data_IF_346663655547
#
_entry.id   IF_346663655547
#
_cell.length_a   1.000
_cell.length_b   1.000
_cell.length_c   1.000
_cell.angle_alpha   90.00
_cell.angle_beta   90.00
_cell.angle_gamma   90.00
#
_symmetry.space_group_name_H-M   'P 1'
#
loop_
_entity.id
_entity.type
_entity.pdbx_description
1 polymer ?
#
# COMPACT_ATOMS: atom_id res chain seq x y z
N UNK A 1 -22.51 25.06 -2.42
CA UNK A 1 -22.75 23.36 -2.08
C UNK A 1 -22.42 22.87 -3.52
N UNK A 2 -21.30 21.75 -3.36
CA UNK A 2 -21.28 21.13 -4.55
C UNK A 2 -20.32 21.12 -6.27
N UNK A 3 -19.38 22.83 -6.17
CA UNK A 3 -18.74 22.57 -7.01
C UNK A 3 -17.33 22.18 -6.91
N UNK A 4 -16.54 21.65 -5.67
CA UNK A 4 -15.18 21.37 -5.64
C UNK A 4 -14.91 19.71 -6.29
N UNK A 5 -15.37 18.75 -6.25
CA UNK A 5 -15.39 17.78 -6.43
C UNK A 5 -14.64 17.16 -8.28
N UNK A 6 -14.78 18.12 -8.68
CA UNK A 6 -14.52 17.77 -10.40
C UNK A 6 -12.73 18.27 -10.55
N UNK A 7 -12.00 18.71 -9.68
CA UNK A 7 -10.74 19.49 -9.95
C UNK A 7 -9.97 18.08 -9.35
N UNK A 8 -9.89 17.24 -8.26
CA UNK A 8 -8.89 16.36 -7.88
C UNK A 8 -9.33 15.35 -8.54
N UNK A 9 -8.16 14.22 -9.31
CA UNK A 9 -8.74 13.49 -10.10
C UNK A 9 -8.46 12.00 -8.62
N UNK A 10 -8.93 10.49 -9.24
CA UNK A 10 -8.62 9.18 -9.09
C UNK A 10 -7.75 9.47 -7.77
N UNK A 11 -8.57 9.11 -6.86
CA UNK A 11 -7.91 8.74 -5.61
C UNK A 11 -9.29 8.39 -4.81
N UNK A 12 -10.10 7.58 -5.15
CA UNK A 12 -11.35 6.87 -3.88
C UNK A 12 -10.58 6.71 -2.97
N UNK A 13 -11.59 7.20 -1.97
CA UNK A 13 -11.16 7.09 -0.34
C UNK A 13 -9.42 7.27 0.43
N UNK A 14 -9.61 8.67 0.47
CA UNK A 14 -9.25 9.23 1.61
C UNK A 14 -10.54 9.67 2.39
N UNK A 15 -10.41 9.03 3.62
CA UNK A 15 -11.13 8.90 4.63
C UNK A 15 -11.54 10.70 5.17
N UNK A 16 -12.65 10.69 5.10
CA UNK A 16 -13.16 12.04 5.61
C UNK A 16 -13.57 11.53 7.15
N UNK A 17 -13.27 12.31 8.03
CA UNK A 17 -13.40 11.74 9.56
C UNK A 17 -14.53 12.94 10.19
N UNK A 18 -15.60 12.43 9.70
CA UNK A 18 -16.80 13.41 10.35
C UNK A 18 -17.57 12.21 11.28
N UNK A 19 -16.67 11.41 12.00
CA UNK A 19 -17.53 10.54 12.96
C UNK A 19 -16.77 10.51 14.72
N UNK A 20 -15.42 10.95 15.01
CA UNK A 20 -14.77 11.34 15.78
C UNK A 20 -15.25 12.49 17.14
N UNK A 21 -15.57 12.46 18.17
CA UNK A 21 -15.78 13.21 19.32
C UNK A 21 -14.64 14.25 19.61
N UNK A 22 -15.17 15.35 19.69
CA UNK A 22 -14.34 16.97 19.70
C UNK A 22 -12.96 16.93 20.24
N UNK A 23 -12.58 16.05 21.15
CA UNK A 23 -10.88 16.13 21.87
C UNK A 23 -9.94 16.20 21.00
N UNK A 24 -10.23 15.19 20.19
CA UNK A 24 -9.07 14.67 19.19
C UNK A 24 -8.84 16.08 18.17
N UNK A 25 -9.65 16.91 18.07
CA UNK A 25 -10.14 17.67 16.80
C UNK A 25 -8.38 19.17 17.61
N UNK A 26 -8.33 19.59 18.54
CA UNK A 26 -7.51 20.63 19.11
C UNK A 26 -6.37 20.24 18.66
N UNK A 27 -5.56 18.74 18.26
CA UNK A 27 -4.23 18.57 18.19
C UNK A 27 -4.08 19.25 16.76
N UNK A 28 -5.14 18.90 15.93
CA UNK A 28 -5.30 19.16 14.61
C UNK A 28 -5.49 20.86 13.53
N UNK A 29 -5.80 21.64 15.06
CA UNK A 29 -6.06 23.32 14.95
C UNK A 29 -4.49 23.60 14.40
N UNK A 30 -4.15 23.08 13.97
CA UNK A 30 -3.00 24.28 13.09
C UNK A 30 -3.90 25.17 11.95
N UNK A 31 -3.80 26.49 12.70
CA UNK A 31 -4.41 27.66 11.33
C UNK A 31 -3.80 27.25 10.03
N UNK A 32 -4.28 26.85 9.06
CA UNK A 32 -4.24 27.37 7.57
C UNK A 32 -4.96 28.60 7.30
N UNK A 33 -3.70 29.39 7.61
CA UNK A 33 -3.72 30.90 7.14
C UNK A 33 -2.63 31.05 6.37
N UNK A 34 -2.34 30.69 5.29
CA UNK A 34 -1.38 30.90 3.81
C UNK A 34 -1.41 31.73 3.52
N UNK A 35 -1.33 33.17 3.67
CA UNK A 35 -1.09 34.25 2.50
C UNK A 35 -0.61 33.81 1.48
N UNK A 36 -1.82 34.02 -0.14
CA UNK A 36 -1.63 33.75 -0.96
C UNK A 36 -0.43 35.14 -1.52
N UNK A 37 0.47 34.93 -2.25
CA UNK A 37 1.46 35.48 -2.78
C UNK A 37 3.07 35.16 -3.26
N UNK A 38 3.65 34.37 -2.29
CA UNK A 38 4.76 33.99 -2.67
C UNK A 38 5.13 32.52 -2.94
N UNK A 39 4.43 31.56 -2.88
CA UNK A 39 4.98 30.06 -2.89
C UNK A 39 4.54 29.39 -4.05
N UNK A 40 4.07 30.27 -4.62
CA UNK A 40 3.78 29.22 -6.49
C UNK A 40 4.68 28.93 -6.78
N UNK A 41 6.16 29.34 -6.56
CA UNK A 41 7.51 28.25 -7.07
C UNK A 41 7.91 27.11 -6.48
N UNK A 42 7.84 27.47 -4.89
CA UNK A 42 8.23 26.27 -4.50
C UNK A 42 7.31 24.79 -4.56
N UNK A 43 6.17 25.49 -5.13
CA UNK A 43 5.06 24.06 -4.98
C UNK A 43 5.03 23.10 -6.44
N UNK A 44 6.24 23.78 -6.90
CA UNK A 44 6.81 22.88 -8.26
C UNK A 44 7.65 21.72 -8.17
N UNK A 45 8.67 21.64 -6.68
CA UNK A 45 9.55 21.09 -6.24
C UNK A 45 8.70 19.34 -5.86
N UNK A 46 7.96 19.79 -4.98
CA UNK A 46 7.27 18.63 -4.05
C UNK A 46 6.29 17.74 -4.98
N UNK A 47 5.58 18.47 -5.74
CA UNK A 47 4.76 17.59 -6.58
C UNK A 47 5.72 17.58 -8.18
N UNK A 48 6.63 16.08 -7.79
CA UNK A 48 6.95 16.01 -8.95
C UNK A 48 5.70 14.82 -9.22
N UNK A 49 5.37 15.06 -10.71
CA UNK A 49 4.18 13.75 -10.76
C UNK A 49 5.14 12.77 -11.29
N UNK A 50 5.05 11.92 -10.64
CA UNK A 50 5.02 10.00 -10.72
C UNK A 50 5.61 10.32 -12.24
N UNK A 51 6.65 10.03 -13.23
CA UNK A 51 6.98 10.14 -14.22
C UNK A 51 5.95 9.10 -14.84
N UNK A 52 5.05 9.13 -15.22
CA UNK A 52 4.32 8.58 -16.25
C UNK A 52 4.80 7.92 -17.19
N UNK A 53 5.39 6.60 -16.66
CA UNK A 53 6.08 5.34 -17.53
C UNK A 53 5.55 5.49 -18.78
N UNK A 54 5.35 6.62 -20.01
CA UNK A 54 4.95 6.27 -21.17
C UNK A 54 5.85 5.25 -21.61
N UNK A 55 5.07 3.56 -21.97
CA UNK A 55 6.06 2.91 -22.23
C UNK A 55 5.89 3.10 -23.48
N UNK A 56 7.49 3.68 -24.25
CA UNK A 56 7.58 3.35 -25.66
C UNK A 56 7.86 1.96 -26.33
N UNK A 57 6.75 2.06 -27.07
CA UNK A 57 6.72 0.46 -27.89
C UNK A 57 7.82 -0.03 -27.87
N UNK A 58 8.14 -1.16 -27.08
CA UNK A 58 9.13 -2.32 -26.95
C UNK A 58 9.21 -3.41 -28.03
N UNK A 59 9.22 -2.62 -29.81
CA UNK A 59 9.46 -3.12 -30.89
C UNK A 59 9.92 -4.72 -30.94
N UNK A 60 10.91 -4.52 -30.16
CA UNK A 60 12.10 -5.51 -30.03
C UNK A 60 11.66 -6.71 -29.22
N UNK A 61 11.68 -8.01 -29.17
CA UNK A 61 10.75 -9.10 -28.05
C UNK A 61 12.45 -9.04 -26.96
N UNK A 62 13.40 -9.23 -27.78
CA UNK A 62 15.22 -8.65 -27.08
C UNK A 62 14.83 -7.91 -25.81
N UNK A 63 14.49 -6.18 -26.47
CA UNK A 63 14.56 -5.29 -25.36
C UNK A 63 13.19 -5.59 -24.08
N UNK A 64 12.55 -5.69 -24.53
CA UNK A 64 11.55 -6.71 -23.26
C UNK A 64 11.99 -7.40 -22.61
N UNK A 65 13.24 -8.73 -22.74
CA UNK A 65 13.42 -9.56 -21.94
C UNK A 65 14.64 -8.93 -21.39
N UNK A 66 15.48 -8.13 -21.87
CA UNK A 66 16.30 -7.50 -20.98
C UNK A 66 15.69 -6.20 -20.48
N UNK A 67 14.69 -5.83 -20.19
CA UNK A 67 13.89 -4.86 -19.33
C UNK A 67 13.19 -5.69 -17.64
N UNK A 68 12.76 -7.39 -18.68
CA UNK A 68 12.79 -8.45 -17.47
C UNK A 68 14.09 -8.45 -16.93
N UNK A 69 14.69 -9.07 -17.22
CA UNK A 69 15.99 -9.32 -16.52
C UNK A 69 16.56 -8.35 -15.72
N UNK A 70 16.51 -6.93 -16.71
CA UNK A 70 17.34 -5.78 -15.39
C UNK A 70 16.03 -5.58 -14.61
N UNK A 71 15.03 -5.60 -14.21
CA UNK A 71 13.91 -5.31 -13.40
C UNK A 71 14.36 -6.76 -12.12
N UNK A 72 14.77 -8.12 -12.64
CA UNK A 72 14.54 -8.98 -11.82
C UNK A 72 16.14 -8.63 -10.99
N UNK A 73 16.87 -8.67 -11.87
CA UNK A 73 18.40 -7.71 -10.88
C UNK A 73 18.22 -7.46 -9.82
N UNK A 74 17.03 -6.14 -10.30
CA UNK A 74 17.29 -4.76 -9.59
C UNK A 74 16.50 -5.27 -8.26
N UNK A 75 15.67 -5.98 -8.09
CA UNK A 75 14.80 -6.78 -7.10
C UNK A 75 15.76 -7.72 -6.42
N UNK A 76 16.33 -8.65 -7.10
CA UNK A 76 17.27 -9.48 -6.33
C UNK A 76 18.10 -9.18 -5.77
N UNK A 77 19.03 -7.73 -5.95
CA UNK A 77 19.99 -6.85 -5.42
C UNK A 77 19.53 -6.47 -4.52
N UNK A 78 18.30 -5.50 -4.28
CA UNK A 78 17.66 -5.26 -3.28
C UNK A 78 17.49 -6.23 -1.71
N UNK A 79 17.12 -7.85 -2.32
CA UNK A 79 17.32 -8.55 -0.78
C UNK A 79 18.43 -9.12 -0.85
N UNK A 80 19.50 -9.12 -1.50
CA UNK A 80 20.59 -9.40 -1.35
C UNK A 80 21.48 -8.51 -0.58
N UNK A 81 20.98 -7.32 -0.88
CA UNK A 81 21.81 -5.61 -0.11
C UNK A 81 21.78 -5.62 1.15
N UNK A 82 20.29 -6.13 1.11
CA UNK A 82 19.85 -5.64 2.76
C UNK A 82 19.74 -7.01 3.73
N UNK A 83 20.25 -8.79 2.92
CA UNK A 83 20.57 -9.80 3.55
C UNK A 83 22.58 -9.27 4.06
N UNK A 84 23.14 -8.59 3.02
CA UNK A 84 24.65 -8.45 3.16
C UNK A 84 24.67 -7.08 4.32
N UNK A 85 23.70 -6.64 4.53
CA UNK A 85 23.91 -5.03 5.40
C UNK A 85 23.95 -5.62 6.89
N UNK A 86 23.17 -6.69 7.21
CA UNK A 86 22.26 -7.46 8.38
C UNK A 86 23.48 -8.22 8.49
N UNK A 87 24.78 -9.13 7.58
CA UNK A 87 25.28 -9.55 7.83
C UNK A 87 26.95 -9.07 8.58
N UNK A 88 27.00 -7.81 7.76
CA UNK A 88 27.84 -6.83 8.39
C UNK A 88 27.83 -5.84 9.50
N UNK A 89 26.82 -5.31 9.53
CA UNK A 89 26.16 -4.30 11.03
C UNK A 89 25.57 -5.76 12.06
N UNK A 90 25.96 -5.37 13.33
CA UNK A 90 25.24 -6.37 14.74
C UNK A 90 24.32 -5.54 14.85
N UNK A 91 22.90 -5.70 14.70
CA UNK A 91 22.11 -4.67 14.95
C UNK A 91 21.61 -4.43 16.54
N UNK A 92 21.64 -3.25 16.99
CA UNK A 92 21.18 -2.84 18.19
C UNK A 92 19.80 -3.74 18.92
N UNK A 93 20.37 -3.84 20.49
CA UNK A 93 18.72 -4.25 20.56
C UNK A 93 17.26 -3.68 20.31
N UNK A 94 17.31 -2.27 20.21
CA UNK A 94 16.09 -1.77 19.53
C UNK A 94 15.87 -1.86 18.32
N UNK A 95 17.14 -2.06 17.76
CA UNK A 95 16.92 -1.99 15.94
C UNK A 95 16.02 -3.41 15.39
N UNK A 96 16.53 -4.54 16.45
CA UNK A 96 16.12 -6.58 16.34
C UNK A 96 14.72 -5.86 16.77
N UNK A 97 14.16 -5.45 17.99
CA UNK A 97 12.76 -4.87 18.38
C UNK A 97 12.03 -4.90 17.07
N UNK A 98 12.42 -4.05 16.59
CA UNK A 98 11.80 -2.77 15.59
C UNK A 98 11.56 -3.73 14.40
N UNK A 99 12.41 -4.49 14.17
CA UNK A 99 12.58 -5.25 12.61
C UNK A 99 11.43 -6.24 13.00
N UNK A 100 11.17 -6.71 14.38
CA UNK A 100 10.65 -7.74 14.19
C UNK A 100 8.44 -7.61 14.39
N UNK A 101 9.02 -6.24 14.71
CA UNK A 101 6.94 -5.89 14.01
C UNK A 101 7.24 -5.17 12.76
N UNK A 102 8.09 -4.57 12.14
CA UNK A 102 7.88 -4.50 10.34
C UNK A 102 6.98 -5.29 10.01
N UNK A 103 7.05 -6.52 9.49
CA UNK A 103 6.45 -7.11 8.72
C UNK A 103 4.85 -7.14 9.07
N UNK A 104 4.48 -7.20 10.24
CA UNK A 104 2.99 -7.48 10.76
C UNK A 104 2.24 -5.72 10.91
N UNK A 105 2.69 -4.72 10.91
CA UNK A 105 2.84 -3.54 10.77
C UNK A 105 2.45 -3.11 9.15
N UNK A 106 3.45 -3.57 8.20
CA UNK A 106 3.26 -3.07 6.80
C UNK A 106 2.62 -4.02 5.85
N UNK A 107 1.62 -5.27 6.37
CA UNK A 107 1.10 -6.02 6.07
C UNK A 107 -0.26 -5.07 6.23
N UNK A 108 -0.65 -4.74 7.45
CA UNK A 108 -1.80 -4.30 8.18
C UNK A 108 -1.84 -2.70 7.48
N UNK A 109 -1.16 -2.22 7.29
CA UNK A 109 -1.01 -1.27 6.31
C UNK A 109 -1.29 -0.55 5.45
N UNK A 110 -0.76 -2.11 4.81
CA UNK A 110 -1.57 -2.18 3.35
C UNK A 110 -2.81 -2.65 3.19
N UNK A 111 -3.50 -3.91 3.87
CA UNK A 111 -4.87 -4.95 3.85
C UNK A 111 -5.67 -3.83 4.44
N UNK A 112 -5.29 -2.74 5.24
CA UNK A 112 -6.53 -1.94 6.01
C UNK A 112 -7.30 -0.96 4.70
N UNK A 113 -6.69 -0.05 4.14
CA UNK A 113 -6.95 0.76 2.62
C UNK A 113 -7.17 -0.18 1.70
N UNK A 114 -6.63 -1.60 1.29
CA UNK A 114 -7.65 -2.43 0.38
C UNK A 114 -8.76 -2.79 1.28
N UNK A 115 -9.27 -2.75 2.12
CA UNK A 115 -10.24 -3.67 2.86
C UNK A 115 -11.16 -2.31 2.92
N UNK A 116 -10.94 -1.42 3.60
CA UNK A 116 -11.70 -0.24 2.91
C UNK A 116 -12.48 0.21 1.58
N UNK A 117 -11.60 0.24 0.97
CA UNK A 117 -11.91 0.69 -0.62
C UNK A 117 -12.86 -0.05 -1.40
N UNK A 118 -12.65 -1.97 -0.87
CA UNK A 118 -13.33 -2.84 -1.54
C UNK A 118 -15.15 -2.57 -0.95
N UNK A 119 -16.13 -3.87 -1.54
CA UNK A 119 -17.49 -3.84 -0.86
C UNK A 119 -17.52 -4.62 0.67
N UNK A 120 -18.23 -4.38 1.23
CA UNK A 120 -18.21 -5.32 2.59
C UNK A 120 -18.49 -6.53 2.56
N UNK A 121 -18.91 -6.83 1.77
CA UNK A 121 -18.59 -8.49 1.33
C UNK A 121 -16.94 -8.98 1.51
N UNK A 122 -15.83 -8.32 1.32
CA UNK A 122 -14.44 -8.89 1.45
C UNK A 122 -13.92 -9.58 2.70
N UNK A 123 -14.90 -8.40 3.62
CA UNK A 123 -14.76 -8.77 5.44
C UNK A 123 -14.76 -9.64 5.87
N UNK A 124 -15.89 -10.61 5.23
CA UNK A 124 -15.76 -12.54 5.33
C UNK A 124 -14.60 -12.98 4.79
N UNK A 125 -14.11 -12.61 3.78
CA UNK A 125 -12.86 -13.27 3.86
C UNK A 125 -10.96 -12.57 4.54
N UNK A 126 -11.36 -11.78 4.78
CA UNK A 126 -10.37 -11.40 5.77
C UNK A 126 -10.93 -11.54 7.42
N UNK A 127 -11.60 -11.95 7.71
CA UNK A 127 -12.10 -12.87 8.63
C UNK A 127 -11.71 -14.40 8.69
N UNK A 128 -12.05 -15.06 7.33
CA UNK A 128 -11.41 -16.39 7.35
C UNK A 128 -10.49 -16.79 7.35
N UNK A 129 -9.74 -15.36 6.85
CA UNK A 129 -7.73 -15.49 6.97
C UNK A 129 -7.38 -15.52 8.45
N UNK A 130 -7.87 -14.16 8.72
CA UNK A 130 -7.41 -14.23 10.28
C UNK A 130 -7.86 -15.31 11.42
N UNK A 131 -8.91 -15.93 10.84
CA UNK A 131 -9.38 -16.95 12.10
C UNK A 131 -8.76 -18.50 11.64
N UNK A 132 -8.36 -18.72 10.38
CA UNK A 132 -6.95 -20.44 9.99
C UNK A 132 -5.84 -19.44 10.46
N UNK A 133 -5.24 -18.10 10.38
CA UNK A 133 -3.85 -17.95 11.44
C UNK A 133 -4.11 -18.24 12.75
N UNK A 134 -5.12 -17.56 13.47
CA UNK A 134 -5.22 -17.74 14.71
C UNK A 134 -5.06 -19.03 15.15
N UNK A 135 -5.71 -20.58 13.95
CA UNK A 135 -5.92 -21.83 14.71
C UNK A 135 -4.90 -22.74 14.27
N UNK A 136 -4.56 -22.29 12.76
CA UNK A 136 -3.70 -23.68 12.37
C UNK A 136 -1.90 -22.84 12.66
N UNK A 137 -1.95 -21.54 12.65
CA UNK A 137 -0.08 -21.06 12.62
C UNK A 137 0.54 -21.65 11.70
N UNK A 138 -0.14 -21.94 10.61
CA UNK A 138 0.56 -21.97 9.41
C UNK A 138 0.00 -21.31 8.15
N UNK A 139 1.19 -20.56 7.99
CA UNK A 139 1.24 -19.22 7.02
C UNK A 139 0.13 -19.78 5.41
N UNK A 140 0.83 -20.93 5.05
CA UNK A 140 0.25 -21.35 3.61
C UNK A 140 -1.05 -22.25 3.47
N UNK A 141 -1.47 -22.64 5.20
CA UNK A 141 -2.98 -22.80 5.35
C UNK A 141 -4.21 -21.71 5.11
N UNK A 142 -3.61 -20.26 5.92
CA UNK A 142 -4.20 -19.18 5.95
C UNK A 142 -4.34 -18.54 4.38
N UNK A 143 -3.50 -18.71 3.96
CA UNK A 143 -3.09 -17.81 2.67
C UNK A 143 -4.36 -19.00 1.59
N UNK A 144 -4.56 -20.30 1.50
CA UNK A 144 -5.16 -21.19 1.06
C UNK A 144 -6.41 -20.84 1.11
N UNK A 145 -6.89 -20.75 2.33
CA UNK A 145 -8.11 -20.46 3.05
C UNK A 145 -8.60 -19.25 2.50
N UNK A 146 -7.98 -17.67 2.78
CA UNK A 146 -8.20 -16.62 2.04
C UNK A 146 -8.38 -16.40 1.02
N UNK A 147 -7.86 -17.12 0.21
CA UNK A 147 -7.83 -17.34 -1.94
C UNK A 147 -9.24 -18.11 -1.76
N UNK A 148 -9.73 -18.95 -1.00
CA UNK A 148 -10.96 -20.06 -1.49
C UNK A 148 -12.11 -19.65 -0.71
N UNK A 149 -11.88 -18.58 0.27
CA UNK A 149 -13.19 -17.68 0.57
C UNK A 149 -13.54 -16.61 0.22
N UNK A 150 -12.71 -16.16 -0.74
CA UNK A 150 -12.85 -14.92 -1.94
C UNK A 150 -13.19 -15.43 -2.49
N UNK A 151 -12.74 -16.75 -3.63
CA UNK A 151 -13.49 -17.29 -4.23
C UNK A 151 -15.14 -17.94 -4.41
N UNK A 152 -15.31 -18.17 -2.87
CA UNK A 152 -17.08 -18.50 -2.87
C UNK A 152 -17.70 -17.59 -2.32
N UNK A 153 -17.17 -16.07 -2.05
CA UNK A 153 -18.06 -14.97 -1.74
C UNK A 153 -18.32 -14.21 -3.10
N UNK A 154 -17.37 -14.10 -3.81
CA UNK A 154 -17.49 -13.34 -5.11
C UNK A 154 -18.04 -14.61 -6.03
N UNK A 155 -18.02 -15.91 -6.46
CA UNK A 155 -18.00 -16.45 -7.27
C UNK A 155 -16.82 -16.59 -8.07
N UNK A 156 -16.66 -18.03 -9.06
CA UNK A 156 -15.88 -17.78 -10.04
C UNK A 156 -15.76 -16.95 -11.08
N UNK A 157 -17.24 -16.22 -11.04
CA UNK A 157 -17.29 -15.76 -12.10
C UNK A 157 -17.47 -14.18 -12.53
N UNK A 158 -16.56 -13.56 -10.83
CA UNK A 158 -16.33 -11.85 -10.50
C UNK A 158 -15.06 -11.78 -10.91
N UNK A 159 -14.18 -12.37 -10.88
CA UNK A 159 -12.82 -12.66 -10.82
C UNK A 159 -12.46 -12.96 -12.11
N UNK A 160 -13.29 -12.91 -13.52
CA UNK A 160 -12.69 -13.16 -14.78
C UNK A 160 -13.53 -11.94 -15.29
N UNK A 161 -14.46 -11.48 -14.70
CA UNK A 161 -15.31 -10.20 -16.24
C UNK A 161 -14.45 -8.68 -15.22
#
# INVERSE_FOLDING_TARGET
>A
MWRCWYRYGAAKTIFCPGWLPLAWQLWWRMPCRIRPGILFRARLAAASPARYWKPSAMNNTLSVYLAIAAMALVTWACRCGGYLLFSRITPSPALRRALAYLPGCIFIAYVVPALMSGPPQNWGGAAVTMATMATTRNVGLSIAAGVVSMFAIDGAAGFFN
#
